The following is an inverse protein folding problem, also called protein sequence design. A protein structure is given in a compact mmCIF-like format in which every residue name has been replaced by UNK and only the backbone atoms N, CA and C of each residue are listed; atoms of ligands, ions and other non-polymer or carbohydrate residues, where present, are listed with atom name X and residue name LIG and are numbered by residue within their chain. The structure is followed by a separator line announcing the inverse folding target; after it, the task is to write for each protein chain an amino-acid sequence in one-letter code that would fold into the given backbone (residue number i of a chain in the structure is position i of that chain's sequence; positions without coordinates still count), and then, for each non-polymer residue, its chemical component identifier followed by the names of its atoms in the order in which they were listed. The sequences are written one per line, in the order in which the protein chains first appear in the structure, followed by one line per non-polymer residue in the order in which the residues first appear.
data_IF_833596658157
#
_entry.id   IF_833596658157
#
_cell.length_a   1.000
_cell.length_b   1.000
_cell.length_c   1.000
_cell.angle_alpha   90.00
_cell.angle_beta   90.00
_cell.angle_gamma   90.00
#
_symmetry.space_group_name_H-M   'P 1'
#
loop_
_entity.id
_entity.type
_entity.pdbx_description
1 polymer ?
#
# COMPACT_ATOMS: atom_id res chain seq x y z
N UNK A 1 -26.65 17.30 -3.55
CA UNK A 1 -25.60 17.54 -3.24
C UNK A 1 -24.82 18.47 -3.53
N UNK A 2 -25.23 19.26 -5.23
CA UNK A 2 -24.92 21.04 -4.95
C UNK A 2 -25.13 21.66 -3.99
N UNK A 3 -26.71 21.87 -3.27
CA UNK A 3 -27.61 22.65 -2.18
C UNK A 3 -26.71 22.60 -1.23
N UNK A 4 -25.54 21.45 -0.35
CA UNK A 4 -25.11 20.68 0.59
C UNK A 4 -23.76 21.61 0.56
N UNK A 5 -23.22 21.61 -0.83
CA UNK A 5 -21.95 22.27 -1.13
C UNK A 5 -21.69 23.86 -1.44
N UNK A 6 -22.79 24.45 -1.28
CA UNK A 6 -23.37 25.78 -2.08
C UNK A 6 -23.51 26.73 -0.27
N UNK A 7 -22.69 26.31 0.33
CA UNK A 7 -22.98 26.89 1.75
C UNK A 7 -21.98 28.11 1.90
N UNK A 8 -22.67 28.98 1.75
CA UNK A 8 -22.17 30.64 2.24
C UNK A 8 -20.88 31.06 1.58
N UNK A 9 -21.68 31.25 -0.18
CA UNK A 9 -20.21 32.23 -0.82
C UNK A 9 -19.53 33.22 -0.46
N UNK A 10 -19.55 34.08 0.91
CA UNK A 10 -18.57 34.80 1.65
C UNK A 10 -17.68 33.85 2.42
N UNK A 11 -18.49 32.90 2.99
CA UNK A 11 -17.18 31.92 3.08
C UNK A 11 -16.08 31.59 2.33
N UNK A 12 -16.31 30.94 1.05
CA UNK A 12 -15.26 30.70 0.22
C UNK A 12 -14.78 31.24 -0.37
N UNK A 13 -15.49 32.79 -0.14
CA UNK A 13 -14.50 34.34 -0.82
C UNK A 13 -13.20 34.46 0.02
N UNK A 14 -13.59 34.64 1.57
CA UNK A 14 -12.81 34.85 2.37
C UNK A 14 -11.86 33.81 2.54
N UNK A 15 -11.96 32.59 2.60
CA UNK A 15 -10.60 31.33 2.49
C UNK A 15 -10.01 31.73 1.22
N UNK A 16 -10.52 32.09 -0.09
CA UNK A 16 -9.59 32.13 -1.33
C UNK A 16 -8.61 33.46 -1.19
N UNK A 17 -8.91 34.61 -0.07
CA UNK A 17 -8.43 36.07 0.07
C UNK A 17 -7.39 35.40 1.44
N UNK A 18 -7.72 34.31 1.86
CA UNK A 18 -6.49 34.03 3.17
C UNK A 18 -5.44 33.21 2.97
N UNK A 19 -5.70 32.56 1.52
CA UNK A 19 -4.77 31.71 0.91
C UNK A 19 -3.60 32.41 0.23
N UNK A 20 -3.81 33.86 0.63
CA UNK A 20 -2.59 34.31 -0.08
C UNK A 20 -2.09 35.08 0.93
N UNK A 21 -3.04 35.33 2.09
CA UNK A 21 -2.27 36.19 3.98
C UNK A 21 -1.25 34.83 4.29
N UNK A 22 -1.84 33.38 4.33
CA UNK A 22 -1.45 32.35 4.83
C UNK A 22 -0.25 32.15 4.61
N UNK A 23 0.17 32.46 2.95
CA UNK A 23 1.66 32.20 2.79
C UNK A 23 2.57 32.58 3.08
N UNK A 24 2.62 33.96 3.96
CA UNK A 24 3.49 34.70 4.67
C UNK A 24 3.55 33.93 5.94
N UNK A 25 2.93 32.93 6.50
CA UNK A 25 3.62 33.08 8.16
C UNK A 25 4.67 32.42 8.87
N UNK A 26 5.12 32.37 9.43
CA UNK A 26 6.44 32.23 9.38
C UNK A 26 6.42 31.05 11.39
N UNK A 27 7.67 30.24 10.59
CA UNK A 27 8.03 29.49 11.48
C UNK A 27 8.73 29.48 12.41
N UNK A 28 8.25 29.53 13.66
CA UNK A 28 9.20 29.61 14.87
C UNK A 28 9.49 28.61 16.14
N UNK A 29 10.52 29.00 16.62
CA UNK A 29 10.93 28.05 18.21
C UNK A 29 11.98 26.78 16.84
N UNK A 30 12.48 26.67 16.22
CA UNK A 30 12.94 25.58 14.77
C UNK A 30 14.12 25.09 15.61
N UNK A 31 13.93 23.66 15.98
CA UNK A 31 14.98 22.89 16.59
C UNK A 31 15.09 21.65 15.86
N UNK A 32 16.53 21.32 15.60
CA UNK A 32 17.31 19.87 15.03
C UNK A 32 17.58 19.23 16.04
N UNK A 33 16.68 18.02 16.03
CA UNK A 33 16.74 16.97 17.13
C UNK A 33 18.11 15.48 15.78
N UNK A 34 18.75 15.13 16.59
CA UNK A 34 19.82 14.37 16.11
C UNK A 34 20.27 13.21 17.16
N UNK A 35 20.74 12.43 16.88
CA UNK A 35 22.15 11.75 17.87
C UNK A 35 22.73 12.79 18.74
N UNK A 36 23.14 13.54 18.19
CA UNK A 36 24.46 14.57 18.70
C UNK A 36 23.69 15.49 19.68
N UNK A 37 22.54 15.44 19.71
CA UNK A 37 21.22 16.10 20.81
C UNK A 37 20.75 17.61 20.16
N UNK A 38 20.65 18.61 20.41
CA UNK A 38 19.57 19.07 19.84
C UNK A 38 20.26 20.79 19.52
N UNK A 39 19.92 21.32 18.49
CA UNK A 39 20.46 22.81 17.76
C UNK A 39 19.24 23.52 17.99
N UNK A 40 19.09 24.38 18.53
CA UNK A 40 18.21 25.79 18.41
C UNK A 40 18.33 26.52 17.26
N UNK A 41 17.27 27.77 17.05
CA UNK A 41 17.45 28.67 16.16
C UNK A 41 18.32 28.06 14.35
N UNK A 42 17.81 26.71 14.23
CA UNK A 42 18.18 26.19 12.94
C UNK A 42 17.37 27.14 11.84
N UNK A 43 17.95 26.70 10.60
CA UNK A 43 17.38 27.19 9.41
C UNK A 43 16.62 25.42 8.78
N UNK A 44 15.48 25.25 8.12
CA UNK A 44 15.40 24.22 7.53
C UNK A 44 14.90 23.99 6.31
N UNK A 45 15.33 23.30 5.03
CA UNK A 45 15.38 23.12 3.71
C UNK A 45 14.29 22.07 3.57
N UNK A 46 13.74 21.74 2.24
CA UNK A 46 12.97 20.92 1.89
C UNK A 46 13.30 19.50 1.78
N UNK A 47 14.83 19.03 2.46
CA UNK A 47 15.10 18.11 2.81
C UNK A 47 15.56 17.37 3.85
N UNK A 48 14.88 17.97 4.89
CA UNK A 48 14.56 17.46 6.07
C UNK A 48 12.77 17.29 6.20
N UNK A 49 13.40 16.46 7.64
CA UNK A 49 11.73 16.03 7.77
C UNK A 49 11.44 16.65 8.83
N UNK A 50 10.25 17.20 8.83
CA UNK A 50 9.73 18.12 9.57
C UNK A 50 8.68 17.29 10.89
N UNK A 51 8.22 18.19 11.71
CA UNK A 51 7.31 18.09 13.02
C UNK A 51 6.50 19.58 12.96
N UNK A 52 6.00 19.84 12.78
CA UNK A 52 4.97 20.95 12.67
C UNK A 52 3.87 21.25 13.78
N UNK A 53 4.32 22.43 14.52
CA UNK A 53 2.78 22.42 15.54
C UNK A 53 2.05 23.65 14.85
N UNK A 54 1.06 23.51 14.76
CA UNK A 54 -0.26 24.53 14.03
C UNK A 54 -1.27 23.90 13.67
N UNK A 55 -2.08 24.93 13.11
CA UNK A 55 -3.11 24.19 12.98
C UNK A 55 -2.74 23.89 10.86
N UNK A 56 -3.28 22.91 10.68
CA UNK A 56 -2.96 22.29 9.83
C UNK A 56 -3.13 22.40 8.44
N UNK A 57 -4.08 23.44 8.24
CA UNK A 57 -4.97 24.03 7.09
C UNK A 57 -3.85 24.67 7.09
N UNK A 58 -3.70 26.39 7.71
CA UNK A 58 -2.64 26.59 7.95
C UNK A 58 -1.19 26.67 7.38
N UNK A 59 -0.56 25.71 8.02
CA UNK A 59 0.83 24.92 7.66
C UNK A 59 0.35 24.50 6.33
N UNK A 60 -0.50 23.85 5.63
CA UNK A 60 -0.27 23.06 4.40
C UNK A 60 -0.51 23.80 3.41
N UNK A 61 -1.47 25.43 4.02
CA UNK A 61 -1.31 26.62 2.62
C UNK A 61 0.41 27.07 2.69
N UNK A 62 0.88 27.32 4.13
CA UNK A 62 2.49 28.02 3.99
C UNK A 62 3.13 27.04 3.45
N UNK A 63 3.46 25.51 3.44
CA UNK A 63 3.65 24.51 2.92
C UNK A 63 3.50 24.41 1.26
N UNK A 64 2.55 24.81 0.56
CA UNK A 64 2.27 24.76 -0.54
C UNK A 64 3.20 25.04 -2.13
N UNK A 65 3.72 26.08 -1.19
CA UNK A 65 4.86 27.13 -2.59
C UNK A 65 6.12 26.01 -2.69
N UNK A 66 6.38 25.07 -1.55
CA UNK A 66 7.75 24.55 -1.27
C UNK A 66 7.13 23.07 -1.99
N UNK A 67 6.05 23.00 -1.36
CA UNK A 67 5.87 21.60 -1.62
C UNK A 67 4.92 21.09 -2.76
N UNK A 68 3.92 21.81 -3.50
CA UNK A 68 3.12 21.61 -4.75
C UNK A 68 4.00 20.23 -5.41
N UNK A 69 3.45 19.39 -6.01
CA UNK A 69 3.62 18.17 -7.11
C UNK A 69 4.65 17.46 -6.09
N UNK A 70 5.55 17.42 -4.42
CA UNK A 70 6.43 16.75 -4.40
C UNK A 70 6.41 15.60 -3.43
N UNK A 71 4.99 15.66 -2.86
CA UNK A 71 4.53 14.59 -1.47
C UNK A 71 4.27 13.33 -2.35
N UNK A 72 4.98 11.92 -2.06
CA UNK A 72 4.83 11.28 -2.76
C UNK A 72 3.36 10.09 -1.86
N UNK A 73 3.09 10.29 -0.90
CA UNK A 73 2.21 9.66 0.20
C UNK A 73 1.66 10.49 0.99
N UNK A 74 0.41 10.46 0.87
CA UNK A 74 0.12 11.24 2.42
C UNK A 74 -1.27 9.81 3.39
N UNK A 75 -0.94 9.82 4.42
CA UNK A 75 -1.70 9.28 4.96
C UNK A 75 -2.25 9.94 6.28
N UNK A 76 -3.58 10.22 6.70
CA UNK A 76 -4.13 10.81 7.59
C UNK A 76 -5.15 10.05 8.50
N UNK A 77 -5.40 10.35 9.57
CA UNK A 77 -6.19 9.74 10.94
C UNK A 77 -6.71 10.64 11.06
N UNK A 78 -7.94 11.40 10.29
CA UNK A 78 -8.56 12.67 10.83
C UNK A 78 -9.70 12.46 11.92
N UNK A 79 -10.68 13.46 12.53
CA UNK A 79 -11.52 13.11 13.50
C UNK A 79 -12.68 12.40 13.15
N UNK A 80 -13.19 11.41 13.95
CA UNK A 80 -13.99 10.26 13.13
C UNK A 80 -15.67 10.88 13.60
N UNK A 81 -15.73 11.84 13.91
CA UNK A 81 -16.73 13.10 14.62
C UNK A 81 -18.05 11.51 15.17
N UNK A 82 -17.18 11.06 16.22
CA UNK A 82 -17.68 10.18 17.16
C UNK A 82 -19.21 10.93 18.50
N UNK A 83 -19.12 12.33 18.42
CA UNK A 83 -19.85 12.78 18.83
C UNK A 83 -19.08 13.06 20.41
N UNK A 84 -17.80 12.41 20.61
CA UNK A 84 -17.42 12.26 22.02
C UNK A 84 -16.04 13.34 22.11
N UNK A 85 -16.34 14.87 22.69
CA UNK A 85 -15.17 15.80 22.91
C UNK A 85 -14.36 14.89 24.23
N UNK A 86 -12.76 14.55 23.85
CA UNK A 86 -12.10 14.70 24.59
C UNK A 86 -11.43 15.47 25.18
N UNK A 87 -10.20 15.94 26.26
CA UNK A 87 -9.47 17.15 26.73
C UNK A 87 -8.75 17.31 26.08
N UNK A 88 -8.28 16.22 25.00
CA UNK A 88 -7.54 16.75 24.05
C UNK A 88 -7.48 16.91 22.55
N UNK A 89 -8.90 16.72 22.39
CA UNK A 89 -9.28 16.76 20.50
C UNK A 89 -11.31 16.90 20.60
N UNK A 90 -11.58 18.04 19.78
CA UNK A 90 -12.77 17.94 19.34
C UNK A 90 -12.87 16.73 18.50
N UNK A 91 -13.96 16.23 18.60
CA UNK A 91 -14.80 15.06 17.60
C UNK A 91 -16.05 15.02 17.73
N UNK A 92 -16.80 16.24 17.70
CA UNK A 92 -17.91 16.68 17.62
C UNK A 92 -18.54 17.50 16.57
N UNK A 93 -18.56 17.45 15.41
CA UNK A 93 -18.82 18.15 14.51
C UNK A 93 -19.98 18.02 13.99
N UNK A 94 -20.62 19.14 14.17
CA UNK A 94 -21.85 18.95 12.86
C UNK A 94 -21.65 17.95 11.58
N UNK A 95 -21.71 17.52 10.36
CA UNK A 95 -21.97 16.22 10.10
C UNK A 95 -21.16 17.29 8.46
N UNK A 96 -22.11 18.32 8.12
CA UNK A 96 -21.69 19.66 7.20
C UNK A 96 -20.39 20.23 7.35
N UNK A 97 -20.24 20.97 9.06
CA UNK A 97 -19.43 20.93 8.86
C UNK A 97 -17.49 20.74 8.84
N UNK A 98 -17.71 19.07 9.57
CA UNK A 98 -16.79 18.18 9.17
C UNK A 98 -16.27 18.38 7.57
N UNK A 99 -17.56 17.68 6.95
CA UNK A 99 -17.04 17.96 5.58
C UNK A 99 -16.44 19.37 4.88
N UNK A 100 -16.77 20.06 5.11
CA UNK A 100 -16.02 21.57 4.93
C UNK A 100 -14.62 21.50 5.46
N UNK A 101 -14.42 20.81 6.96
CA UNK A 101 -13.27 21.35 7.06
C UNK A 101 -12.74 20.19 6.83
N UNK A 102 -12.74 18.99 6.28
CA UNK A 102 -12.12 18.10 5.34
C UNK A 102 -11.70 18.55 4.01
N UNK A 103 -12.33 19.11 3.14
CA UNK A 103 -12.62 19.77 1.66
C UNK A 103 -11.38 20.85 1.73
N UNK A 104 -11.51 21.81 2.60
CA UNK A 104 -10.68 22.37 2.32
C UNK A 104 -8.94 22.34 2.64
N UNK A 105 -8.64 21.40 3.83
CA UNK A 105 -7.45 20.43 3.50
C UNK A 105 -7.28 19.29 2.38
N UNK A 106 -8.19 18.91 2.20
CA UNK A 106 -7.78 17.65 1.18
C UNK A 106 -7.57 18.41 -0.41
N UNK A 107 -8.23 19.98 -0.46
CA UNK A 107 -7.79 20.53 -2.11
C UNK A 107 -6.31 20.67 -1.96
N UNK A 108 -5.98 21.31 -0.95
CA UNK A 108 -4.71 21.68 -0.77
C UNK A 108 -3.87 20.47 -0.94
N UNK A 109 -4.06 19.23 -0.38
CA UNK A 109 -2.93 17.93 -0.07
C UNK A 109 -3.23 17.18 -1.50
N UNK A 110 -4.34 17.62 -2.42
CA UNK A 110 -3.57 17.10 -3.56
C UNK A 110 -3.20 18.31 -4.52
N UNK A 111 -2.81 19.44 -4.27
CA UNK A 111 -1.68 19.93 -4.96
C UNK A 111 -0.65 19.62 -4.50
N UNK A 112 -0.56 19.30 -3.31
CA UNK A 112 1.00 19.18 -2.71
C UNK A 112 1.52 17.74 -3.43
N UNK A 113 0.33 16.57 -3.81
CA UNK A 113 0.69 15.36 -4.05
C UNK A 113 1.74 15.40 -5.88
N UNK A 114 2.86 14.26 -5.86
CA UNK A 114 2.95 13.99 -6.96
C UNK A 114 1.97 13.57 -8.20
N UNK A 115 2.21 13.72 -9.38
CA UNK A 115 1.76 13.00 -10.19
C UNK A 115 1.05 11.74 -9.78
N UNK A 116 2.04 10.89 -9.39
CA UNK A 116 2.05 9.52 -9.17
C UNK A 116 2.34 9.37 -7.40
N UNK A 117 1.85 10.39 -6.91
CA UNK A 117 1.44 10.49 -5.12
C UNK A 117 -0.07 9.76 -4.84
N UNK A 118 -0.34 9.24 -3.61
CA UNK A 118 -1.36 8.04 -3.08
C UNK A 118 -1.86 8.92 -1.69
N UNK A 119 -3.27 8.95 -1.49
CA UNK A 119 -3.65 9.24 -0.24
C UNK A 119 -4.57 8.15 0.21
N UNK A 120 -3.68 8.02 1.86
CA UNK A 120 -5.25 7.20 2.43
C UNK A 120 -5.50 7.93 3.69
N UNK A 121 -7.23 7.56 3.88
CA UNK A 121 -7.85 8.24 4.68
C UNK A 121 -8.46 7.28 5.28
N UNK A 122 -7.95 7.11 6.95
CA UNK A 122 -8.92 6.43 7.81
C UNK A 122 -9.75 6.86 8.56
N UNK A 123 -10.97 6.28 8.19
CA UNK A 123 -12.20 6.66 9.06
C UNK A 123 -12.95 5.25 9.19
N UNK A 124 -13.65 5.27 10.06
CA UNK A 124 -14.84 4.38 10.56
C UNK A 124 -16.09 5.06 9.84
N UNK A 125 -17.30 4.04 9.94
CA UNK A 125 -18.59 4.17 9.25
C UNK A 125 -19.59 5.08 9.56
N UNK A 126 -18.89 6.40 10.12
CA UNK A 126 -19.84 7.54 10.14
C UNK A 126 -19.80 8.33 9.11
N UNK A 127 -18.00 9.08 8.61
CA UNK A 127 -17.88 9.48 7.70
C UNK A 127 -16.92 9.21 6.72
N UNK A 128 -17.03 7.62 6.56
CA UNK A 128 -16.68 6.72 5.61
C UNK A 128 -16.55 7.62 3.97
N UNK A 129 -18.22 7.31 4.18
CA UNK A 129 -19.06 7.31 2.72
C UNK A 129 -19.26 8.57 2.29
N UNK A 130 -18.98 9.42 3.33
CA UNK A 130 -19.44 10.71 3.06
C UNK A 130 -18.16 11.66 2.38
N UNK A 131 -17.01 11.33 3.40
CA UNK A 131 -15.74 11.44 2.62
C UNK A 131 -15.15 10.86 1.50
N UNK A 132 -15.80 9.68 1.02
CA UNK A 132 -15.63 9.01 -0.27
C UNK A 132 -16.34 10.02 -1.56
N UNK A 133 -17.19 10.61 -1.19
CA UNK A 133 -18.08 11.07 -2.13
C UNK A 133 -17.50 12.44 -2.04
N UNK A 134 -17.02 13.23 -1.23
CA UNK A 134 -15.96 14.37 -0.95
C UNK A 134 -15.10 14.29 -1.85
N UNK A 135 -14.64 12.80 -1.70
CA UNK A 135 -12.60 12.68 -2.90
C UNK A 135 -13.23 12.06 -3.84
N UNK A 136 -14.28 11.80 -4.37
CA UNK A 136 -14.69 11.93 -5.98
C UNK A 136 -14.52 13.43 -6.39
N UNK A 137 -15.23 14.20 -5.89
CA UNK A 137 -15.70 15.24 -5.70
C UNK A 137 -13.92 16.42 -6.80
N UNK A 138 -13.17 15.93 -5.38
CA UNK A 138 -11.81 16.32 -5.07
C UNK A 138 -10.72 15.54 -6.28
N UNK A 139 -10.74 14.42 -6.44
CA UNK A 139 -9.81 13.91 -7.21
C UNK A 139 -10.05 13.77 -8.47
N UNK A 140 -11.04 13.39 -8.37
CA UNK A 140 -12.19 12.39 -9.58
C UNK A 140 -12.43 10.81 -9.27
N UNK A 141 -13.59 10.74 -9.73
CA UNK A 141 -13.99 9.12 -9.32
C UNK A 141 -13.19 7.84 -10.42
N UNK A 142 -12.74 8.33 -11.15
CA UNK A 142 -11.69 7.85 -11.16
C UNK A 142 -10.15 7.69 -11.29
N UNK A 143 -10.14 8.18 -9.96
CA UNK A 143 -8.91 8.59 -9.43
C UNK A 143 -9.10 7.74 -8.15
N UNK A 144 -9.99 7.16 -7.85
CA UNK A 144 -10.66 6.15 -6.74
C UNK A 144 -9.94 4.91 -6.90
N UNK A 145 -8.51 3.92 -6.52
CA UNK A 145 -7.84 3.37 -6.23
C UNK A 145 -8.61 2.02 -5.56
N UNK A 146 -9.15 2.41 -3.95
CA UNK A 146 -9.82 0.99 -3.52
C UNK A 146 -10.18 1.51 -2.21
N UNK A 147 -11.09 1.02 -1.31
CA UNK A 147 -11.02 0.41 -0.12
C UNK A 147 -10.40 -0.56 0.84
N UNK A 148 -9.58 -0.21 1.42
CA UNK A 148 -8.76 -1.07 2.20
C UNK A 148 -9.48 -1.52 3.80
N UNK A 149 -9.95 -2.34 3.99
CA UNK A 149 -11.10 -2.40 4.89
C UNK A 149 -9.95 -3.08 6.38
N UNK A 150 -9.90 -2.55 7.38
CA UNK A 150 -8.98 -2.63 8.36
C UNK A 150 -9.18 -3.57 9.71
N UNK A 151 -9.28 -4.77 9.48
CA UNK A 151 -9.32 -5.43 10.90
C UNK A 151 -8.69 -5.55 12.09
N UNK A 152 -9.41 -4.68 12.75
CA UNK A 152 -8.77 -4.16 14.20
C UNK A 152 -8.81 -5.05 15.10
N UNK A 153 -9.21 -6.69 15.03
CA UNK A 153 -8.58 -7.85 15.98
C UNK A 153 -9.26 -7.52 17.19
N UNK A 154 -10.01 -6.26 17.93
CA UNK A 154 -10.58 -6.29 19.43
C UNK A 154 -11.73 -7.24 19.37
N UNK A 155 -12.03 -8.03 19.75
CA UNK A 155 -13.79 -8.51 20.35
C UNK A 155 -14.38 -7.50 21.04
N UNK A 156 -15.54 -7.14 20.92
CA UNK A 156 -16.57 -6.48 21.42
C UNK A 156 -17.38 -6.93 21.75
N UNK A 157 -17.69 -7.61 23.12
CA UNK A 157 -18.29 -8.64 23.48
C UNK A 157 -19.37 -7.69 23.93
N UNK A 158 -19.72 -6.45 24.33
CA UNK A 158 -20.71 -5.22 24.68
C UNK A 158 -21.62 -4.85 23.81
N UNK A 159 -21.06 -5.27 22.46
CA UNK A 159 -21.75 -4.50 21.49
C UNK A 159 -23.08 -5.33 21.64
N UNK A 160 -24.30 -4.06 21.54
CA UNK A 160 -25.98 -4.87 21.71
C UNK A 160 -26.38 -5.25 20.27
N UNK A 161 -25.86 -4.86 19.16
CA UNK A 161 -26.29 -5.65 18.02
C UNK A 161 -24.67 -6.16 17.04
N UNK A 162 -24.34 -5.11 16.42
CA UNK A 162 -22.91 -6.01 15.03
C UNK A 162 -22.32 -5.28 15.83
N UNK A 163 -20.89 -6.02 15.94
CA UNK A 163 -19.41 -5.15 16.24
C UNK A 163 -18.77 -4.63 15.63
N UNK A 164 -18.46 -3.48 15.71
CA UNK A 164 -17.56 -2.70 14.65
C UNK A 164 -16.16 -2.56 14.49
N UNK A 165 -16.08 -3.59 14.29
CA UNK A 165 -14.29 -4.28 13.90
C UNK A 165 -13.66 -3.88 13.26
N UNK A 166 -14.15 -3.06 12.38
CA UNK A 166 -13.37 -2.57 10.90
C UNK A 166 -13.50 -1.12 11.38
N UNK A 167 -12.44 -0.74 10.44
CA UNK A 167 -11.93 0.80 9.89
C UNK A 167 -11.43 0.63 8.35
N UNK A 168 -12.27 1.86 7.72
CA UNK A 168 -12.02 1.66 6.26
C UNK A 168 -11.09 2.71 6.27
N UNK A 169 -9.92 2.66 4.65
CA UNK A 169 -9.31 3.11 4.68
C UNK A 169 -9.32 3.86 3.44
N UNK A 170 -9.88 4.65 3.07
CA UNK A 170 -10.27 5.11 1.66
C UNK A 170 -8.81 5.80 0.59
N UNK A 171 -8.43 4.81 -0.11
CA UNK A 171 -7.21 5.05 -1.58
C UNK A 171 -7.64 5.91 -2.40
N UNK A 172 -6.96 6.88 -2.77
CA UNK A 172 -6.37 8.15 -4.07
C UNK A 172 -5.55 7.93 -4.58
N UNK A 173 -5.87 8.00 -5.81
CA UNK A 173 -4.07 8.32 -6.62
C UNK A 173 -4.59 9.99 -7.34
N UNK A 174 -3.32 10.14 -7.46
CA UNK A 174 -3.42 11.60 -8.41
C UNK A 174 -3.70 11.34 -9.16
N UNK A 175 -2.90 10.24 -10.20
CA UNK A 175 -3.02 9.88 -11.62
C UNK A 175 -3.32 8.12 -11.38
N UNK A 176 -4.46 7.59 -11.65
CA UNK A 176 -5.03 6.10 -11.19
C UNK A 176 -3.72 5.02 -11.99
N UNK A 177 -3.15 5.34 -13.09
CA UNK A 177 -2.13 4.74 -13.59
C UNK A 177 -0.92 4.60 -13.11
N UNK A 178 -0.34 5.34 -11.80
CA UNK A 178 0.73 5.35 -11.47
C UNK A 178 0.68 5.33 -9.82
N UNK A 179 1.62 4.62 -9.17
CA UNK A 179 1.48 5.25 -7.61
C UNK A 179 1.69 4.10 -6.87
N UNK A 180 1.06 2.71 -7.17
CA UNK A 180 0.66 1.74 -6.48
C UNK A 180 1.64 1.14 -6.53
N UNK A 181 2.16 -0.18 -5.62
CA UNK A 181 3.22 -0.79 -6.27
C UNK A 181 2.98 -2.25 -5.77
N UNK A 182 2.82 -3.40 -6.34
CA UNK A 182 2.87 -4.28 -6.12
C UNK A 182 3.59 -4.98 -4.85
N UNK A 183 2.74 -5.88 -3.90
CA UNK A 183 3.73 -6.29 -2.78
C UNK A 183 4.38 -7.44 -3.00
N UNK A 184 5.89 -7.08 -2.37
CA UNK A 184 7.20 -7.70 -2.64
C UNK A 184 7.23 -9.04 -1.67
N UNK A 185 6.77 -10.37 -1.91
CA UNK A 185 6.46 -11.03 -0.81
C UNK A 185 7.66 -12.47 -1.30
N UNK A 186 8.37 -12.52 -0.37
CA UNK A 186 9.63 -13.66 -0.22
C UNK A 186 8.67 -15.33 -0.33
N UNK A 187 9.08 -16.11 -1.41
CA UNK A 187 8.76 -17.41 -1.14
C UNK A 187 9.72 -18.35 -1.65
N UNK A 188 9.69 -19.14 -0.26
CA UNK A 188 10.83 -20.57 -0.72
C UNK A 188 10.16 -21.85 -1.26
N UNK A 189 10.70 -21.48 -2.52
CA UNK A 189 10.60 -22.43 -3.60
C UNK A 189 11.46 -23.83 -3.61
N UNK A 190 11.31 -25.28 -3.85
CA UNK A 190 11.95 -26.15 -4.06
C UNK A 190 12.33 -26.27 -5.47
N UNK A 191 13.25 -26.15 -5.76
CA UNK A 191 14.53 -25.91 -7.14
C UNK A 191 15.26 -26.93 -7.54
N UNK A 192 14.87 -27.01 -8.85
CA UNK A 192 15.64 -28.36 -9.82
C UNK A 192 16.14 -27.69 -10.67
N UNK A 193 17.68 -28.83 -10.88
CA UNK A 193 18.33 -28.45 -12.27
C UNK A 193 18.58 -29.58 -13.81
N UNK A 194 18.16 -29.00 -14.21
CA UNK A 194 18.29 -29.32 -15.65
C UNK A 194 19.51 -28.51 -16.31
N UNK A 195 20.53 -29.16 -16.98
CA UNK A 195 21.36 -28.78 -17.89
C UNK A 195 22.18 -27.64 -17.37
N UNK A 196 22.37 -27.75 -15.91
CA UNK A 196 23.23 -26.65 -15.01
C UNK A 196 22.39 -25.58 -15.14
N UNK A 197 21.00 -25.75 -15.50
CA UNK A 197 20.11 -24.60 -15.16
C UNK A 197 19.13 -25.26 -13.93
N UNK A 198 18.95 -24.08 -13.40
CA UNK A 198 17.78 -24.20 -12.01
C UNK A 198 16.37 -23.67 -12.06
N UNK A 199 15.69 -24.27 -12.11
CA UNK A 199 14.17 -24.04 -12.13
C UNK A 199 13.09 -24.49 -11.02
N UNK A 200 11.80 -23.61 -10.92
CA UNK A 200 10.95 -24.23 -9.78
C UNK A 200 9.75 -24.61 -10.86
N UNK A 201 8.93 -25.41 -10.20
CA UNK A 201 7.58 -25.16 -10.80
C UNK A 201 6.72 -24.47 -10.55
N UNK A 202 6.15 -23.59 -11.71
CA UNK A 202 5.42 -22.83 -11.85
C UNK A 202 4.09 -23.19 -11.90
N UNK A 203 2.64 -22.24 -12.37
CA UNK A 203 1.64 -22.92 -12.15
C UNK A 203 1.23 -23.93 -13.43
N UNK A 204 0.29 -24.56 -13.22
CA UNK A 204 -0.02 -25.17 -14.28
C UNK A 204 -0.79 -24.48 -15.68
N UNK A 205 -0.66 -25.36 -16.89
CA UNK A 205 -1.18 -24.57 -18.25
C UNK A 205 -3.06 -24.52 -18.37
N UNK A 206 -3.39 -25.22 -17.28
CA UNK A 206 -5.07 -24.53 -17.39
C UNK A 206 -6.01 -23.75 -16.17
N UNK A 207 -6.60 -23.19 -16.75
CA UNK A 207 -7.66 -22.66 -15.82
C UNK A 207 -8.28 -22.90 -15.18
N UNK A 208 -9.43 -22.03 -13.65
CA UNK A 208 -10.68 -22.25 -13.47
C UNK A 208 -11.59 -21.79 -13.93
N UNK A 209 -12.93 -22.13 -13.74
CA UNK A 209 -13.82 -21.69 -13.80
C UNK A 209 -14.68 -22.37 -15.10
N UNK A 210 -15.36 -20.74 -15.85
CA UNK A 210 -16.62 -21.16 -16.89
C UNK A 210 -15.06 -21.18 -18.19
N UNK A 211 -14.05 -20.26 -18.00
CA UNK A 211 -12.98 -20.12 -18.79
C UNK A 211 -11.88 -21.01 -19.32
N UNK A 212 -12.27 -22.57 -18.17
CA UNK A 212 -11.55 -23.80 -18.64
C UNK A 212 -12.19 -25.00 -19.11
N UNK A 213 -13.10 -24.31 -19.82
CA UNK A 213 -14.33 -25.48 -20.26
C UNK A 213 -14.19 -25.65 -21.81
N UNK A 214 -13.86 -26.48 -22.45
CA UNK A 214 -13.38 -26.89 -24.13
C UNK A 214 -14.43 -25.69 -25.15
N UNK A 215 -15.92 -26.17 -24.51
CA UNK A 215 -16.71 -25.62 -25.40
C UNK A 215 -17.12 -23.92 -25.88
N UNK A 216 -16.26 -23.46 -24.23
CA UNK A 216 -16.07 -22.17 -24.68
C UNK A 216 -14.68 -21.49 -24.82
N UNK A 217 -13.54 -22.17 -25.02
CA UNK A 217 -12.13 -22.23 -25.91
C UNK A 217 -12.11 -23.54 -26.73
N UNK A 218 -12.75 -23.67 -27.96
CA UNK A 218 -12.91 -25.08 -28.56
C UNK A 218 -11.66 -25.21 -29.08
N UNK A 219 -10.46 -24.59 -29.65
CA UNK A 219 -9.36 -24.72 -29.87
C UNK A 219 -8.35 -24.65 -29.34
N UNK A 220 -8.33 -25.25 -27.90
CA UNK A 220 -7.62 -25.24 -27.00
C UNK A 220 -7.99 -26.63 -25.86
N UNK A 221 -7.97 -27.77 -26.79
CA UNK A 221 -8.25 -29.09 -26.57
C UNK A 221 -7.38 -30.12 -26.51
N UNK A 222 -6.15 -29.26 -27.09
CA UNK A 222 -4.90 -30.76 -27.58
C UNK A 222 -4.99 -31.57 -26.97
N UNK A 223 -4.52 -33.09 -26.64
CA UNK A 223 -3.97 -33.68 -26.83
C UNK A 223 -2.04 -33.27 -26.47
N UNK A 224 -1.87 -33.75 -25.56
CA UNK A 224 -0.39 -33.97 -24.96
C UNK A 224 0.22 -35.32 -24.62
N UNK A 225 1.24 -36.01 -25.86
CA UNK A 225 1.86 -37.12 -25.42
C UNK A 225 2.79 -36.49 -25.58
N UNK A 226 3.04 -37.89 -24.18
CA UNK A 226 4.39 -37.44 -23.46
C UNK A 226 4.87 -38.95 -23.22
N UNK A 227 6.45 -38.99 -23.18
CA UNK A 227 6.77 -40.73 -23.14
C UNK A 227 7.75 -40.71 -21.90
N UNK A 228 7.08 -41.34 -20.80
CA UNK A 228 7.53 -40.91 -19.74
C UNK A 228 9.52 -41.64 -19.56
N UNK A 229 9.62 -42.80 -20.34
CA UNK A 229 11.30 -42.95 -20.79
C UNK A 229 11.86 -42.04 -21.01
N UNK A 230 11.81 -41.65 -22.26
CA UNK A 230 12.39 -40.38 -22.90
C UNK A 230 12.72 -38.83 -22.69
N UNK A 231 11.17 -38.43 -21.80
CA UNK A 231 11.15 -37.32 -21.68
C UNK A 231 10.15 -36.25 -22.44
N UNK A 232 10.41 -36.94 -23.70
CA UNK A 232 9.48 -36.38 -25.04
C UNK A 232 8.14 -36.02 -24.82
N UNK A 233 7.79 -34.79 -25.39
CA UNK A 233 6.43 -34.08 -25.43
C UNK A 233 6.28 -33.69 -26.44
N UNK A 234 4.92 -34.27 -27.08
CA UNK A 234 4.22 -33.67 -28.54
C UNK A 234 3.31 -33.51 -28.26
N UNK A 235 2.48 -32.00 -28.84
CA UNK A 235 1.02 -31.69 -28.79
C UNK A 235 0.74 -32.08 -29.69
N UNK A 236 -0.32 -32.60 -29.89
CA UNK A 236 -1.01 -32.94 -31.18
C UNK A 236 -2.78 -32.33 -31.26
N UNK A 237 -3.03 -32.02 -32.52
CA UNK A 237 -4.61 -31.78 -32.39
C UNK A 237 -5.33 -32.84 -33.06
N UNK A 238 -5.66 -34.05 -31.80
CA UNK A 238 -6.37 -35.23 -32.02
C UNK A 238 -8.14 -35.17 -31.77
N UNK A 239 -8.48 -33.97 -31.78
CA UNK A 239 -9.95 -33.52 -31.31
C UNK A 239 -10.70 -32.93 -32.67
N UNK A 240 -12.35 -33.31 -32.39
CA UNK A 240 -13.34 -32.58 -33.54
C UNK A 240 -13.37 -30.89 -32.65
N UNK A 241 -13.05 -29.85 -33.46
CA UNK A 241 -13.46 -28.85 -32.73
C UNK A 241 -14.70 -28.29 -32.59
N UNK A 242 -15.54 -29.13 -33.89
CA UNK A 242 -16.94 -28.35 -33.66
C UNK A 242 -17.99 -29.66 -32.94
N UNK A 243 -17.28 -30.74 -32.87
CA UNK A 243 -17.99 -31.64 -31.55
C UNK A 243 -17.48 -31.25 -30.42
N UNK A 244 -16.61 -30.57 -29.89
CA UNK A 244 -16.29 -29.86 -28.39
C UNK A 244 -17.05 -28.37 -28.40
N UNK A 245 -17.87 -28.10 -28.99
CA UNK A 245 -19.06 -26.73 -28.74
C UNK A 245 -20.19 -27.54 -28.61
N UNK A 246 -20.35 -28.81 -29.47
CA UNK A 246 -21.70 -29.08 -28.92
C UNK A 246 -21.79 -30.10 -27.78
N UNK A 247 -20.46 -30.88 -27.82
CA UNK A 247 -21.16 -32.47 -26.83
C UNK A 247 -19.13 -32.26 -25.14
N UNK A 248 -19.74 -32.87 -24.53
CA UNK A 248 -18.96 -33.10 -23.30
C UNK A 248 -18.48 -34.37 -23.26
N UNK A 249 -18.71 -35.57 -24.51
CA UNK A 249 -18.41 -37.13 -24.62
C UNK A 249 -17.04 -36.91 -25.48
N UNK A 250 -15.99 -37.47 -24.25
CA UNK A 250 -14.33 -37.91 -24.86
C UNK A 250 -14.48 -38.39 -25.77
N UNK A 251 -15.15 -40.06 -26.20
CA UNK A 251 -14.82 -40.48 -27.31
C UNK A 251 -15.55 -40.09 -28.32
N UNK A 252 -16.46 -38.89 -28.19
CA UNK A 252 -16.92 -38.80 -29.41
C UNK A 252 -15.91 -37.13 -30.32
N UNK A 253 -15.66 -36.48 -29.02
CA UNK A 253 -14.57 -35.51 -29.08
C UNK A 253 -13.40 -35.53 -29.76
N UNK A 254 -12.48 -36.68 -28.79
CA UNK A 254 -11.13 -37.04 -28.99
C UNK A 254 -11.29 -38.22 -29.95
N UNK A 255 -10.24 -37.94 -31.08
CA UNK A 255 -9.53 -39.53 -31.75
C UNK A 255 -7.81 -39.48 -31.16
N UNK A 256 -7.84 -41.04 -30.77
CA UNK A 256 -6.31 -40.95 -29.85
C UNK A 256 -5.22 -41.32 -31.04
N UNK A 257 -4.03 -40.89 -30.93
CA UNK A 257 -3.01 -41.31 -32.04
C UNK A 257 -2.38 -42.58 -31.40
N UNK A 258 -3.29 -43.45 -32.25
CA UNK A 258 -2.07 -44.87 -32.05
C UNK A 258 -1.02 -45.18 -31.70
N UNK A 259 -0.47 -44.67 -33.34
CA UNK A 259 1.11 -44.67 -33.46
C UNK A 259 1.56 -44.28 -32.18
N UNK A 260 1.21 -43.12 -31.70
CA UNK A 260 2.34 -42.69 -30.68
C UNK A 260 1.79 -43.32 -29.44
N UNK A 261 0.97 -43.92 -28.76
CA UNK A 261 0.79 -44.99 -27.75
C UNK A 261 1.26 -46.14 -27.72
N UNK A 262 1.65 -46.74 -29.20
CA UNK A 262 2.31 -47.78 -29.51
C UNK A 262 3.46 -47.63 -29.53
N UNK A 263 4.66 -46.26 -29.33
CA UNK A 263 5.22 -46.13 -29.16
C UNK A 263 5.54 -46.04 -27.79
N UNK A 264 4.57 -46.29 -26.54
CA UNK A 264 4.91 -45.76 -25.12
C UNK A 264 4.56 -44.22 -25.18
N UNK A 265 4.10 -43.57 -25.71
CA UNK A 265 3.80 -41.97 -25.64
C UNK A 265 2.37 -42.38 -24.39
N UNK A 266 2.47 -41.44 -23.39
CA UNK A 266 1.16 -41.46 -22.98
C UNK A 266 0.24 -40.38 -23.06
N UNK A 267 -1.12 -40.42 -23.32
CA UNK A 267 -2.28 -39.39 -23.71
C UNK A 267 -2.66 -38.48 -22.07
N UNK A 268 -2.14 -37.34 -22.51
CA UNK A 268 -2.48 -35.98 -21.46
C UNK A 268 -3.79 -35.32 -21.73
N UNK A 269 -4.44 -35.30 -21.31
CA UNK A 269 -6.01 -34.09 -21.57
C UNK A 269 -6.21 -33.11 -21.07
N UNK A 270 -6.53 -32.24 -20.96
CA UNK A 270 -6.88 -30.85 -20.06
C UNK A 270 -7.87 -31.92 -19.07
N UNK A 271 -7.82 -31.67 -17.76
CA UNK A 271 -8.33 -32.42 -16.64
C UNK A 271 -9.93 -31.87 -17.21
N UNK A 272 -10.94 -32.27 -16.79
CA UNK A 272 -12.00 -32.71 -16.91
C UNK A 272 -12.59 -31.40 -15.66
N UNK A 273 -14.00 -30.03 -15.58
CA UNK A 273 -14.17 -29.53 -14.80
C UNK A 273 -15.70 -30.05 -14.72
N UNK A 274 -16.07 -29.88 -13.87
CA UNK A 274 -17.48 -30.51 -13.29
C UNK A 274 -18.23 -30.60 -14.38
N UNK A 275 -17.47 -32.16 -14.57
CA UNK A 275 -17.59 -33.18 -15.32
C UNK A 275 -17.42 -33.18 -17.31
N UNK A 276 -17.22 -31.73 -17.93
CA UNK A 276 -17.19 -31.04 -19.16
C UNK A 276 -16.02 -30.90 -19.34
N UNK A 277 -15.62 -31.42 -20.52
CA UNK A 277 -14.03 -31.51 -21.13
C UNK A 277 -13.23 -29.68 -21.05
N UNK A 278 -12.20 -30.07 -20.42
CA UNK A 278 -11.39 -29.02 -19.73
C UNK A 278 -10.72 -28.80 -21.24
N UNK A 279 -10.34 -27.65 -21.01
CA UNK A 279 -9.29 -27.07 -22.10
C UNK A 279 -7.82 -26.57 -21.85
N UNK A 280 -6.66 -26.32 -22.20
CA UNK A 280 -5.31 -25.70 -21.61
C UNK A 280 -5.59 -24.15 -21.86
N UNK A 281 -4.78 -23.60 -21.52
CA UNK A 281 -4.51 -21.77 -21.57
C UNK A 281 -3.65 -21.58 -22.98
N UNK A 282 -2.41 -22.83 -23.07
CA UNK A 282 -1.75 -22.81 -24.32
C UNK A 282 -2.38 -23.04 -25.41
N UNK A 283 -2.19 -22.81 -26.78
CA UNK A 283 -2.13 -23.08 -28.01
C UNK A 283 -1.59 -24.40 -28.28
N UNK A 284 -1.62 -24.76 -29.39
CA UNK A 284 -1.21 -25.77 -29.83
C UNK A 284 0.52 -25.76 -30.39
N UNK A 285 -0.15 -24.39 -31.43
CA UNK A 285 1.98 -24.06 -31.60
C UNK A 285 2.72 -23.98 -30.30
N UNK A 286 2.25 -23.15 -29.26
CA UNK A 286 2.83 -22.72 -27.82
C UNK A 286 3.68 -23.84 -27.13
N UNK A 287 2.28 -25.26 -26.97
CA UNK A 287 2.63 -25.95 -26.35
C UNK A 287 4.12 -26.77 -27.06
N UNK A 288 3.95 -26.97 -28.62
CA UNK A 288 5.24 -27.39 -29.63
C UNK A 288 6.40 -26.19 -29.70
N UNK A 289 6.25 -25.60 -29.48
CA UNK A 289 7.83 -24.22 -29.56
C UNK A 289 8.39 -24.43 -28.26
N UNK A 290 7.06 -24.26 -27.00
CA UNK A 290 7.83 -24.38 -25.50
C UNK A 290 8.01 -24.87 -24.89
N UNK A 291 7.92 -26.43 -25.68
CA UNK A 291 7.93 -27.87 -24.58
C UNK A 291 8.87 -28.13 -23.90
N UNK A 292 9.70 -27.39 -23.72
CA UNK A 292 11.04 -27.89 -22.81
C UNK A 292 10.74 -26.74 -21.51
N UNK A 293 10.03 -25.87 -22.04
CA UNK A 293 9.55 -25.00 -20.13
C UNK A 293 8.19 -25.64 -19.55
N UNK A 294 7.90 -26.98 -19.95
CA UNK A 294 6.64 -27.95 -19.69
C UNK A 294 7.67 -28.86 -18.30
N UNK A 295 6.99 -29.08 -17.67
CA UNK A 295 6.93 -29.95 -16.58
C UNK A 295 6.11 -31.21 -16.19
N UNK A 296 6.18 -32.72 -17.09
CA UNK A 296 5.10 -33.56 -16.73
C UNK A 296 5.39 -34.27 -15.15
N UNK A 297 4.38 -33.77 -13.83
CA UNK A 297 4.30 -34.59 -12.75
C UNK A 297 3.67 -35.59 -13.50
N UNK A 298 4.13 -37.26 -12.37
CA UNK A 298 3.47 -38.25 -12.27
C UNK A 298 2.94 -38.30 -11.08
N UNK A 299 1.86 -38.27 -10.72
CA UNK A 299 0.95 -38.66 -9.25
C UNK A 299 0.21 -39.73 -9.27
N UNK A 300 0.99 -40.99 -8.64
CA UNK A 300 0.28 -42.45 -9.58
C UNK A 300 -0.07 -42.51 -11.19
N UNK A 301 -1.39 -43.06 -11.16
CA UNK A 301 -2.02 -43.04 -13.05
C UNK A 301 -1.76 -41.91 -13.35
N UNK A 302 -2.21 -40.68 -12.47
CA UNK A 302 -2.44 -39.09 -13.41
C UNK A 302 -1.15 -38.35 -13.61
N UNK A 303 -1.21 -37.62 -15.00
CA UNK A 303 -0.23 -36.70 -15.07
C UNK A 303 -0.72 -35.44 -15.21
N UNK A 304 0.20 -34.17 -15.15
CA UNK A 304 0.16 -33.08 -14.26
C UNK A 304 0.89 -32.30 -15.62
N UNK A 305 0.89 -31.17 -15.73
CA UNK A 305 1.96 -30.12 -16.55
C UNK A 305 1.46 -28.48 -15.82
N UNK A 306 2.66 -28.63 -15.38
CA UNK A 306 2.99 -27.32 -15.35
C UNK A 306 4.18 -26.61 -15.80
N UNK A 307 4.10 -25.20 -15.30
CA UNK A 307 5.82 -24.46 -16.23
C UNK A 307 6.80 -24.52 -15.17
N UNK A 308 8.11 -24.66 -15.90
CA UNK A 308 8.99 -24.44 -16.03
C UNK A 308 8.90 -23.15 -15.57
N UNK A 309 9.88 -22.44 -14.25
CA UNK A 309 10.62 -21.07 -14.30
C UNK A 309 11.87 -21.18 -13.76
N UNK A 310 12.57 -20.94 -14.86
CA UNK A 310 13.91 -20.86 -14.91
C UNK A 310 14.46 -19.73 -13.77
N UNK A 311 15.66 -20.24 -13.41
CA UNK A 311 16.32 -18.97 -12.00
C UNK A 311 18.00 -18.67 -13.26
N UNK A 312 17.58 -18.46 -13.82
CA UNK A 312 19.02 -17.73 -14.86
C UNK A 312 20.49 -16.73 -13.88
N UNK A 313 20.01 -16.20 -12.81
CA UNK A 313 20.70 -15.20 -12.05
C UNK A 313 20.77 -16.10 -10.66
N UNK A 314 20.35 -17.15 -10.81
CA UNK A 314 20.56 -18.10 -8.94
C UNK A 314 21.83 -17.86 -8.63
N UNK A 315 22.12 -17.41 -7.49
CA UNK A 315 23.34 -17.21 -6.37
C UNK A 315 23.39 -18.62 -5.35
N UNK A 316 24.03 -19.68 -6.20
CA UNK A 316 24.42 -20.99 -5.41
C UNK A 316 24.43 -21.31 -3.89
N UNK A 317 24.71 -20.28 -3.77
CA UNK A 317 25.67 -20.32 -1.96
C UNK A 317 24.18 -19.72 -1.46
N UNK A 318 23.12 -19.41 -1.58
CA UNK A 318 21.70 -19.03 -0.78
C UNK A 318 20.73 -20.20 -0.92
N UNK A 319 21.53 -21.36 -1.77
CA UNK A 319 20.71 -22.78 -1.67
C UNK A 319 20.17 -23.27 -0.46
N UNK A 320 19.17 -23.67 -0.30
CA UNK A 320 18.81 -24.35 1.38
C UNK A 320 19.44 -25.70 0.84
N UNK A 321 19.69 -26.95 1.05
CA UNK A 321 19.68 -28.18 1.47
C UNK A 321 18.75 -28.82 2.07
N UNK A 322 17.73 -29.16 1.99
CA UNK A 322 16.92 -30.16 3.20
C UNK A 322 16.55 -31.48 2.91
N UNK A 323 16.78 -32.47 3.30
CA UNK A 323 16.23 -33.97 3.32
C UNK A 323 16.58 -34.11 1.30
N UNK A 324 18.05 -33.47 1.04
CA UNK A 324 18.19 -34.26 -0.68
C UNK A 324 17.23 -33.26 -1.60
N UNK A 325 16.67 -32.33 -1.02
CA UNK A 325 16.15 -31.50 -1.86
C UNK A 325 16.90 -30.04 -1.74
N UNK A 326 16.65 -29.36 -3.03
CA UNK A 326 17.22 -27.64 -2.74
C UNK A 326 16.16 -26.86 -2.80
N UNK A 327 16.34 -25.70 -2.29
CA UNK A 327 15.17 -24.59 -1.82
C UNK A 327 15.98 -23.44 -1.89
N UNK A 328 15.07 -22.44 -2.61
CA UNK A 328 15.50 -21.19 -2.86
C UNK A 328 14.53 -19.85 -2.62
N UNK A 329 14.90 -18.52 -1.99
CA UNK A 329 14.10 -17.62 -1.79
C UNK A 329 13.48 -17.00 -2.93
N UNK A 330 12.54 -16.80 -3.29
CA UNK A 330 12.57 -15.96 -4.65
C UNK A 330 11.38 -14.57 -4.05
N UNK A 331 11.77 -13.59 -4.35
CA UNK A 331 10.85 -12.11 -4.62
C UNK A 331 9.88 -12.69 -5.42
N UNK A 332 8.50 -12.41 -5.33
CA UNK A 332 7.44 -12.22 -6.29
C UNK A 332 6.50 -10.93 -6.16
N UNK A 333 6.29 -10.45 -6.75
CA UNK A 333 5.20 -9.55 -6.93
C UNK A 333 4.03 -10.01 -6.90
N UNK A 334 2.87 -9.00 -6.20
CA UNK A 334 1.47 -9.85 -5.99
C UNK A 334 0.55 -8.26 -5.45
N UNK A 335 -0.20 -8.14 -6.52
CA UNK A 335 -1.01 -7.04 -6.08
C UNK A 335 -1.39 -7.27 -4.26
N UNK A 336 -1.33 -6.13 -3.48
CA UNK A 336 -1.84 -6.01 -2.21
C UNK A 336 -3.37 -6.34 -2.02
N UNK A 337 -3.37 -7.22 -0.82
CA UNK A 337 -5.08 -7.14 -0.08
C UNK A 337 -5.47 -6.17 -0.06
N UNK A 338 -6.68 -5.85 -0.49
CA UNK A 338 -7.87 -5.01 0.50
C UNK A 338 -8.20 -5.06 1.97
N UNK A 339 -7.75 -6.35 2.29
CA UNK A 339 -8.09 -6.64 3.74
C UNK A 339 -7.10 -6.72 4.35
N UNK A 340 -6.87 -5.84 5.65
CA UNK A 340 -5.62 -5.98 6.23
C UNK A 340 -6.32 -6.39 7.80
N UNK A 341 -5.57 -7.39 8.24
CA UNK A 341 -5.86 -7.74 9.89
C UNK A 341 -4.75 -7.16 10.21
N UNK A 342 -5.07 -6.87 11.47
CA UNK A 342 -3.71 -6.37 12.32
C UNK A 342 -4.58 -5.63 13.36
N UNK A 343 -3.91 -6.15 14.83
CA UNK A 343 -4.77 -5.83 15.84
C UNK A 343 -4.52 -4.32 16.33
N UNK A 344 -4.95 -3.32 16.41
CA UNK A 344 -4.93 -2.23 16.61
C UNK A 344 -4.69 -1.73 17.71
N UNK A 345 -4.68 -3.07 19.17
CA UNK A 345 -3.85 -2.89 20.32
C UNK A 345 -2.14 -3.09 20.50
N UNK A 346 -1.59 -3.38 19.35
CA UNK A 346 -0.12 -3.03 19.33
C UNK A 346 -0.16 -1.40 19.19
N UNK A 347 -0.80 -0.86 18.63
CA UNK A 347 -0.28 0.81 18.61
C UNK A 347 0.12 1.14 20.16
N UNK A 348 -1.22 0.85 21.20
CA UNK A 348 -1.17 1.14 22.29
C UNK A 348 0.05 0.77 23.16
N UNK A 349 -0.21 -0.55 22.74
CA UNK A 349 1.34 -1.78 23.32
C UNK A 349 2.57 -0.93 23.23
N UNK A 350 3.22 -0.87 22.32
CA UNK A 350 4.35 -0.10 21.40
C UNK A 350 3.98 1.46 22.42
N UNK A 351 3.32 2.15 22.05
CA UNK A 351 3.45 3.30 23.01
C UNK A 351 3.54 3.24 24.27
N UNK A 352 3.12 2.63 25.15
CA UNK A 352 2.87 2.48 26.44
C UNK A 352 4.37 1.81 26.85
N UNK A 353 4.51 0.97 26.00
CA UNK A 353 6.57 0.44 26.46
C UNK A 353 7.65 1.25 25.88
N UNK A 354 7.17 2.63 24.67
CA UNK A 354 8.31 3.79 24.39
C UNK A 354 7.90 4.73 26.27
N UNK A 355 6.80 4.66 26.76
CA UNK A 355 6.55 6.11 27.81
C UNK A 355 6.58 5.49 29.30
N UNK A 356 6.22 4.36 29.35
CA UNK A 356 5.91 3.52 30.47
C UNK A 356 4.94 3.44 31.00
N UNK A 357 3.68 4.40 30.69
CA UNK A 357 2.20 4.95 30.82
C UNK A 357 1.14 4.53 29.80
N UNK A 358 0.38 4.93 29.62
CA UNK A 358 -0.49 5.27 28.34
C UNK A 358 -0.87 7.02 28.64
N UNK A 359 -0.21 7.36 27.73
CA UNK A 359 0.20 8.64 27.01
C UNK A 359 -0.80 9.16 25.87
N UNK A 360 -2.06 8.22 25.36
CA UNK A 360 -2.94 8.76 24.39
C UNK A 360 -3.49 7.67 23.79
N UNK A 361 -4.99 8.22 23.73
CA UNK A 361 -6.20 7.06 23.08
C UNK A 361 -5.70 6.68 21.93
N UNK A 362 -5.68 5.28 21.91
CA UNK A 362 -5.89 4.64 19.78
C UNK A 362 -5.26 4.99 19.19
N UNK A 363 -3.89 4.96 19.79
CA UNK A 363 -3.06 5.15 18.64
C UNK A 363 -2.75 4.24 17.56
N UNK A 364 -2.41 5.29 16.32
CA UNK A 364 -2.23 4.02 15.33
C UNK A 364 -1.41 2.76 15.29
N UNK A 365 -1.11 1.96 14.68
CA UNK A 365 0.00 0.85 14.96
C UNK A 365 1.21 1.27 13.38
N UNK A 366 2.21 0.98 13.83
CA UNK A 366 3.67 1.29 12.64
C UNK A 366 3.57 -0.48 11.63
N UNK A 367 2.96 -1.20 12.35
CA UNK A 367 2.96 -2.44 10.99
C UNK A 367 1.74 -1.85 10.11
N UNK A 368 0.44 -1.54 10.66
CA UNK A 368 -0.77 -0.92 9.59
C UNK A 368 0.26 0.01 8.62
N UNK A 369 0.50 1.50 9.03
CA UNK A 369 1.05 2.51 8.28
C UNK A 369 2.75 1.93 7.51
N UNK A 370 3.49 0.78 8.06
CA UNK A 370 4.27 0.34 7.32
C UNK A 370 3.93 -0.25 5.83
N UNK A 371 2.97 -0.91 6.09
CA UNK A 371 1.83 -1.75 4.86
C UNK A 371 1.81 -0.55 4.12
N UNK A 372 1.54 0.28 4.07
CA UNK A 372 0.67 1.38 2.76
C UNK A 372 1.92 1.75 2.78
N UNK A 373 2.70 2.14 3.43
CA UNK A 373 4.13 2.83 2.65
C UNK A 373 4.75 1.85 1.76
N UNK A 374 4.87 0.68 1.86
CA UNK A 374 5.61 -0.70 1.44
C UNK A 374 4.78 -0.62 -0.29
N UNK A 375 3.47 -0.32 -0.71
CA UNK A 375 2.21 -0.04 -1.88
C UNK A 375 2.27 0.89 -2.09
N UNK A 376 3.22 2.50 -1.53
CA UNK A 376 3.03 3.24 -2.30
C UNK A 376 4.29 4.32 -1.90
N UNK A 377 5.20 3.83 -1.70
CA UNK A 377 6.55 4.73 -1.58
C UNK A 377 7.96 3.84 -1.70
N UNK A 378 9.17 4.59 -2.01
CA UNK A 378 10.15 3.79 -1.97
C UNK A 378 11.10 4.55 -1.00
N UNK A 379 12.29 3.98 -0.36
CA UNK A 379 13.35 4.98 0.12
C UNK A 379 13.52 6.03 -0.41
N UNK A 380 13.66 7.44 0.40
CA UNK A 380 13.83 8.52 0.04
C UNK A 380 12.34 9.53 -0.49
N UNK A 381 11.76 8.42 -0.90
CA UNK A 381 10.12 9.10 -1.02
C UNK A 381 9.23 10.28 0.32
N UNK A 382 9.07 11.41 0.01
CA UNK A 382 8.37 12.23 1.00
C UNK A 382 6.99 11.86 1.18
N UNK A 383 6.52 11.44 2.88
CA UNK A 383 5.41 11.09 3.15
C UNK A 383 4.90 12.56 4.16
N UNK A 384 3.62 12.39 3.73
CA UNK A 384 3.11 13.47 4.91
C UNK A 384 1.60 12.99 5.25
N UNK A 385 1.58 13.29 6.67
CA UNK A 385 0.07 13.44 7.60
C UNK A 385 0.32 14.64 8.75
N UNK A 386 -0.99 15.39 8.33
CA UNK A 386 -1.19 16.38 9.02
C UNK A 386 -2.18 16.30 9.85
N UNK A 387 -2.84 15.03 10.40
CA UNK A 387 -3.11 14.92 11.24
C UNK A 387 -2.28 13.27 12.23
N UNK A 388 -1.31 14.27 12.57
CA UNK A 388 0.03 13.46 13.55
C UNK A 388 -0.44 12.72 14.66
N UNK A 389 -1.23 13.21 15.16
CA UNK A 389 -1.09 12.05 16.80
C UNK A 389 -0.45 12.42 17.45
N UNK A 390 -0.05 10.96 17.37
CA UNK A 390 1.49 10.14 18.12
C UNK A 390 2.39 10.22 17.37
N UNK A 391 2.01 10.78 16.10
CA UNK A 391 3.75 10.41 15.46
C UNK A 391 3.90 8.84 14.54
N UNK A 392 3.06 8.06 14.50
CA UNK A 392 3.17 6.76 14.14
C UNK A 392 3.70 6.77 12.87
N UNK A 393 2.83 7.98 12.29
CA UNK A 393 3.84 7.86 10.27
C UNK A 393 4.53 8.53 10.18
N UNK A 394 5.22 9.29 11.07
CA UNK A 394 6.35 10.00 10.79
C UNK A 394 7.56 8.77 11.51
N UNK A 395 7.24 8.35 12.74
CA UNK A 395 8.11 7.20 13.31
C UNK A 395 8.21 5.83 12.11
N UNK A 396 7.07 5.72 11.46
CA UNK A 396 7.46 4.44 10.36
C UNK A 396 8.30 5.14 9.23
N UNK A 397 7.86 6.13 8.52
CA UNK A 397 8.86 6.83 7.37
C UNK A 397 9.73 6.58 8.08
N UNK A 398 10.36 7.51 9.05
CA UNK A 398 11.89 7.74 9.83
C UNK A 398 12.09 6.15 9.57
N UNK A 399 12.12 5.38 10.19
CA UNK A 399 12.62 3.60 10.24
C UNK A 399 12.40 2.44 9.07
N UNK A 400 12.04 3.06 8.23
CA UNK A 400 11.52 3.08 6.11
C UNK A 400 12.72 3.42 5.54
N UNK A 401 13.45 4.98 6.24
CA UNK A 401 14.22 5.68 5.33
C UNK A 401 13.33 6.26 4.57
N UNK A 402 12.19 7.37 4.64
CA UNK A 402 11.36 7.89 3.73
C UNK A 402 11.58 9.29 4.49
N UNK A 403 11.60 10.07 3.68
CA UNK A 403 11.09 11.64 4.59
C UNK A 403 9.82 11.53 5.43
N UNK A 404 9.45 13.06 5.86
CA UNK A 404 8.07 13.22 6.11
C UNK A 404 7.70 14.59 6.71
N UNK A 405 6.64 14.48 6.61
CA UNK A 405 6.33 16.32 7.11
C UNK A 405 4.91 15.39 7.89
N UNK A 406 5.32 15.79 9.32
CA UNK A 406 3.86 15.64 10.10
C UNK A 406 3.58 17.20 10.97
N UNK A 407 2.18 17.34 10.76
CA UNK A 407 1.85 18.31 11.55
C UNK A 407 0.62 17.99 12.59
N UNK A 408 0.72 18.68 13.71
CA UNK A 408 0.07 18.66 14.85
C UNK A 408 -0.92 19.71 15.39
N UNK A 409 -2.24 20.09 15.71
CA UNK A 409 -2.15 21.54 16.09
C UNK A 409 -2.03 21.55 17.92
N UNK A 410 -2.38 20.21 18.63
CA UNK A 410 -2.82 20.06 20.10
C UNK A 410 -1.09 20.32 20.81
N UNK A 411 -1.09 20.94 21.83
CA UNK A 411 -0.13 20.78 22.85
C UNK A 411 0.96 19.56 22.89
N UNK A 412 -0.12 18.20 22.85
CA UNK A 412 0.58 17.02 23.16
C UNK A 412 1.33 16.56 22.58
N UNK A 413 1.55 17.19 21.44
CA UNK A 413 2.84 17.20 20.61
C UNK A 413 4.58 16.98 20.62
N UNK A 414 4.35 17.91 21.86
CA UNK A 414 5.75 18.01 22.41
C UNK A 414 6.25 17.15 23.38
N UNK A 415 5.07 16.41 23.62
CA UNK A 415 5.40 15.31 24.67
C UNK A 415 4.97 13.85 24.47
N UNK A 416 4.35 14.08 23.26
CA UNK A 416 4.22 12.52 22.38
C UNK A 416 4.84 12.34 21.61
N UNK A 417 4.50 12.86 20.27
CA UNK A 417 5.04 12.92 18.96
C UNK A 417 6.97 13.06 18.92
N UNK A 418 7.31 14.32 19.10
CA UNK A 418 8.47 15.08 19.78
C UNK A 418 9.34 13.79 20.20
N UNK A 419 8.65 13.89 21.48
CA UNK A 419 9.43 12.41 22.06
C UNK A 419 9.44 11.18 21.69
N UNK A 420 8.74 10.66 21.38
CA UNK A 420 8.46 9.33 20.10
C UNK A 420 9.73 9.48 19.29
N UNK A 421 9.45 10.45 18.58
CA UNK A 421 10.81 10.80 17.32
C UNK A 421 12.08 10.76 17.99
N UNK A 422 12.88 11.32 19.16
CA UNK A 422 13.84 11.24 19.84
C UNK A 422 14.32 9.75 20.62
N UNK A 423 13.48 8.89 20.38
CA UNK A 423 13.61 7.51 20.85
C UNK A 423 13.67 6.83 19.97
N UNK A 424 13.26 7.03 18.29
CA UNK A 424 13.29 6.45 17.16
C UNK A 424 14.48 7.11 16.50
N UNK A 425 15.16 7.77 16.83
CA UNK A 425 16.92 8.74 16.40
C UNK A 425 17.55 7.67 17.37
N UNK A 426 17.14 7.70 18.55
CA UNK A 426 17.92 6.54 19.60
C UNK A 426 18.24 5.03 19.09
N UNK A 427 17.42 4.76 18.20
CA UNK A 427 16.89 3.27 18.19
C UNK A 427 16.20 2.49 18.99
N UNK A 428 15.17 3.10 18.92
CA UNK A 428 14.10 2.36 19.85
C UNK A 428 13.88 0.51 19.00
N UNK A 429 13.58 -0.58 20.12
CA UNK A 429 13.53 -1.57 19.77
C UNK A 429 12.16 -2.23 19.49
N UNK A 430 10.76 -1.28 19.49
CA UNK A 430 9.62 -1.73 19.49
C UNK A 430 9.14 -1.23 17.64
N UNK A 431 7.73 -1.62 17.72
CA UNK A 431 6.70 -1.49 16.34
C UNK A 431 7.44 -1.93 15.40
N UNK A 432 7.87 -1.82 14.34
CA UNK A 432 8.92 -2.49 12.99
C UNK A 432 10.01 -2.66 13.26
N UNK A 433 10.66 -1.83 14.06
CA UNK A 433 12.18 -1.46 14.49
C UNK A 433 12.75 -2.91 13.94
N UNK A 434 12.78 -4.18 14.64
CA UNK A 434 13.12 -5.41 13.87
C UNK A 434 12.85 -5.85 12.69
N UNK A 435 12.00 -5.79 12.86
CA UNK A 435 11.34 -5.88 10.75
C UNK A 435 12.48 -5.88 10.06
N UNK A 436 12.57 -3.72 9.75
CA UNK A 436 13.27 -2.89 9.12
C UNK A 436 14.94 -2.92 9.66
N UNK A 437 15.29 -3.57 10.83
CA UNK A 437 16.86 -3.52 11.00
C UNK A 437 17.17 -2.29 11.43
N UNK A 438 16.45 -1.59 11.98
CA UNK A 438 16.30 -0.17 12.16
C UNK A 438 17.84 -0.42 13.85
N UNK A 439 18.47 0.73 13.60
CA UNK A 439 19.28 0.21 15.05
C UNK A 439 19.40 1.88 15.19
N UNK A 440 18.72 3.18 14.90
CA UNK A 440 18.87 4.88 14.95
C UNK A 440 19.08 5.17 14.29
N UNK A 441 19.49 6.57 14.73
CA UNK A 441 19.95 7.88 13.58
C UNK A 441 19.41 8.91 12.46
N UNK A 442 19.51 9.68 11.90
CA UNK A 442 18.82 10.78 11.47
C UNK A 442 18.41 11.71 12.29
N UNK A 443 17.65 12.52 11.62
CA UNK A 443 17.47 13.86 12.55
C UNK A 443 15.97 14.12 11.79
N UNK A 444 15.19 14.96 13.05
CA UNK A 444 14.27 16.07 12.18
C UNK A 444 14.47 17.26 12.68
N UNK A 445 13.44 18.14 11.76
CA UNK A 445 13.10 19.55 12.63
C UNK A 445 11.68 19.73 13.54
N UNK A 446 11.98 19.82 14.40
CA UNK A 446 10.78 20.89 15.33
C UNK A 446 10.52 22.05 14.99
N UNK A 447 9.65 22.49 14.60
CA UNK A 447 9.19 23.83 14.40
C UNK A 447 7.49 24.64 14.75
N UNK A 448 7.20 25.26 15.05
CA UNK A 448 6.28 25.83 15.18
C UNK A 448 5.45 26.79 14.22
N UNK A 449 3.99 27.08 13.96
CA UNK A 449 3.66 28.08 13.26
C UNK A 449 3.20 29.62 14.24
N UNK A 450 3.56 30.48 13.87
CA UNK A 450 3.42 31.75 14.55
C UNK A 450 1.79 31.74 14.31
N UNK A 451 1.35 32.01 15.19
CA UNK A 451 -0.50 32.44 15.55
C UNK A 451 -0.02 33.84 15.72
N UNK A 452 -0.49 34.90 14.79
CA UNK A 452 -0.63 35.98 15.25
C UNK A 452 -1.82 36.34 16.29
N UNK A 453 -1.48 36.44 17.47
CA UNK A 453 -2.71 37.69 18.10
C UNK A 453 -2.89 38.66 17.09
N UNK A 454 -4.31 39.00 17.00
CA UNK A 454 -4.32 40.43 16.14
C UNK A 454 -3.79 42.02 16.73
N UNK A 455 -2.49 41.65 17.67
CA UNK A 455 -1.92 43.33 18.22
C UNK A 455 -0.61 42.76 17.90
N UNK A 456 -0.06 42.03 17.15
CA UNK A 456 1.58 42.34 16.84
C UNK A 456 1.93 42.72 15.64
N UNK A 457 0.99 42.39 14.60
CA UNK A 457 0.84 42.98 13.06
C UNK A 457 1.86 43.81 13.21
N UNK A 458 2.09 45.02 13.67
CA UNK A 458 2.73 46.50 13.32
C UNK A 458 4.06 46.67 13.32
N UNK A 459 4.82 45.64 14.14
CA UNK A 459 6.70 45.75 14.37
C UNK A 459 7.74 45.00 13.72
N UNK A 460 7.21 44.15 12.36
CA UNK A 460 7.57 43.26 11.94
C UNK A 460 8.47 43.59 10.59
N UNK A 461 9.68 44.51 11.18
CA UNK A 461 10.45 45.25 9.95
C UNK A 461 10.65 43.98 8.60
N UNK A 462 10.29 44.55 7.30
CA UNK A 462 10.04 44.34 6.21
C UNK A 462 11.60 43.50 5.90
N UNK A 463 12.92 43.85 6.85
CA UNK A 463 14.39 43.71 6.22
C UNK A 463 14.17 42.08 7.12
N UNK A 464 13.64 41.64 7.70
CA UNK A 464 14.02 40.36 8.24
C UNK A 464 13.22 39.04 7.24
N UNK A 465 12.97 39.65 6.15
CA UNK A 465 12.31 38.72 4.81
C UNK A 465 13.32 38.87 3.84
N UNK A 466 14.37 39.80 3.72
CA UNK A 466 15.21 39.62 2.77
C UNK A 466 16.62 39.41 2.96
N UNK A 467 16.75 38.74 3.98
CA UNK A 467 18.24 38.37 4.74
C UNK A 467 18.50 36.90 3.88
N UNK A 468 17.82 35.84 3.24
CA UNK A 468 17.71 35.21 2.53
C UNK A 468 17.85 34.48 1.19
N UNK A 469 17.77 35.60 0.48
CA UNK A 469 17.96 35.71 -0.62
C UNK A 469 19.50 36.50 -1.30
N UNK A 470 20.52 36.36 -0.39
CA UNK A 470 22.01 36.11 -1.00
C UNK A 470 22.97 35.62 -0.58
N UNK A 471 21.95 34.05 -0.72
CA UNK A 471 23.69 33.26 -0.55
C UNK A 471 23.39 32.47 -1.53
N UNK A 472 24.27 32.63 -2.63
CA UNK A 472 24.56 31.67 -3.77
C UNK A 472 24.85 30.10 -3.92
#
# INVERSE_FOLDING_TARGET
MDKILKGDQNKDELIRKDDRMLATKIFINVKRYSKNGVEENVSFNKEDNLIIKGDNLIVLASLLKIYEGKIKCIYIDPPYNTGKNSLSYNDSFNHYTWLIFMKNRLEIAKKMLKEDGIIFISLDDRESHYCKVLMDEIFGRDCFVREIIWLKGNAQNDAKNIQRNTESILVYAKNLNKGIYKEKKVKEVEVFEENNIFFYKGSGITTGGEGGILNARPNLGNTIYYNPETKELIGKQDYDIEKAKITNIENEVYQDDTDLIAKGFVKIRPPKKNDKLGCWTWSLSKINSEKNNLLVQSNNENYNIVKKIFLYDLDKTKLICRKNKFFYKIETEIPSNNFINISSSLGSKHLKSLFGKKVFENPKNENLIEKLLNISTKEGDLVMDFFLGTGTTCSTAHKMKRKYIGIEKMEYINDVAVERMKKVIDGEKGGISKKVEWNGGGSFIFCQLLENSDTQMDNLDENSIISNKNQK
#
